data_IF_822962720279
#
_entry.id   IF_822962720279
#
_cell.length_a   1.000
_cell.length_b   1.000
_cell.length_c   1.000
_cell.angle_alpha   90.00
_cell.angle_beta   90.00
_cell.angle_gamma   90.00
#
_symmetry.space_group_name_H-M   'P 1'
#
loop_
_entity.id
_entity.type
_entity.pdbx_description
1 polymer ?
#
# COMPACT_ATOMS: atom_id res chain seq x y z
N UNK A 1 37.59 81.64 -24.71
CA UNK A 1 38.61 80.76 -24.00
C UNK A 1 37.23 80.02 -23.65
N UNK A 2 36.89 79.07 -24.21
CA UNK A 2 35.02 77.87 -23.73
C UNK A 2 35.09 77.45 -22.62
N UNK A 3 34.32 77.43 -21.86
CA UNK A 3 34.16 76.98 -20.67
C UNK A 3 33.86 75.70 -20.69
N UNK A 4 33.86 74.56 -19.82
CA UNK A 4 33.73 72.99 -20.17
C UNK A 4 32.17 72.64 -19.45
N UNK A 5 31.27 71.92 -20.51
CA UNK A 5 30.10 71.58 -20.30
C UNK A 5 30.43 69.84 -19.67
N UNK A 6 30.26 69.89 -18.38
CA UNK A 6 30.20 68.62 -17.70
C UNK A 6 28.95 67.79 -17.86
N UNK A 7 29.16 66.90 -19.00
CA UNK A 7 28.23 65.93 -19.22
C UNK A 7 28.39 64.46 -18.58
N UNK A 8 27.41 64.39 -17.84
CA UNK A 8 27.03 63.28 -16.63
C UNK A 8 26.40 62.54 -17.76
N UNK A 9 27.37 61.50 -17.84
CA UNK A 9 26.61 60.06 -18.47
C UNK A 9 26.21 59.28 -16.97
N UNK A 10 24.83 59.47 -17.46
CA UNK A 10 23.90 58.42 -16.05
C UNK A 10 24.08 57.06 -17.39
N UNK A 11 24.97 56.02 -16.76
CA UNK A 11 24.73 54.62 -16.86
C UNK A 11 23.34 53.88 -16.77
N UNK A 12 22.48 53.67 -18.11
CA UNK A 12 21.18 52.80 -17.82
C UNK A 12 21.33 51.94 -16.79
N UNK A 13 20.74 51.97 -15.65
CA UNK A 13 20.31 50.72 -14.70
C UNK A 13 19.73 49.78 -15.48
N UNK A 14 20.70 48.47 -15.34
CA UNK A 14 20.24 47.19 -15.72
C UNK A 14 18.98 46.52 -14.83
N UNK A 15 17.86 46.35 -15.08
CA UNK A 15 16.93 45.95 -14.77
C UNK A 15 17.71 44.19 -13.64
N UNK A 16 17.34 44.05 -12.93
CA UNK A 16 17.60 42.54 -11.98
C UNK A 16 17.32 41.71 -12.65
N UNK A 17 17.88 40.91 -12.73
CA UNK A 17 17.49 39.55 -13.12
C UNK A 17 16.80 38.85 -12.55
N UNK A 18 15.95 38.00 -13.95
CA UNK A 18 14.75 37.01 -12.64
C UNK A 18 15.32 36.16 -11.89
N UNK A 19 14.63 36.50 -10.53
CA UNK A 19 14.92 35.16 -10.07
C UNK A 19 14.59 34.10 -10.08
N UNK A 20 15.37 32.67 -10.74
CA UNK A 20 15.09 31.90 -11.25
C UNK A 20 14.28 30.81 -10.11
N UNK A 21 13.03 30.83 -9.98
CA UNK A 21 11.95 29.72 -8.90
C UNK A 21 12.48 28.63 -8.98
N UNK A 22 13.23 28.01 -8.30
CA UNK A 22 13.92 26.86 -8.12
C UNK A 22 12.67 25.91 -8.14
N UNK A 23 11.53 25.06 -9.06
CA UNK A 23 10.92 24.18 -8.57
C UNK A 23 11.42 23.26 -8.15
N UNK A 24 10.68 23.50 -6.45
CA UNK A 24 11.01 22.53 -5.57
C UNK A 24 10.46 20.63 -6.70
N UNK A 25 11.69 20.41 -6.91
CA UNK A 25 11.35 19.09 -7.16
C UNK A 25 10.30 18.56 -6.34
N UNK A 26 9.29 17.50 -7.15
CA UNK A 26 8.35 17.29 -6.71
C UNK A 26 9.14 15.99 -5.73
N UNK A 27 8.55 15.56 -4.32
CA UNK A 27 9.57 14.46 -3.71
C UNK A 27 9.08 13.03 -4.70
N UNK A 28 10.17 12.76 -5.34
CA UNK A 28 9.93 11.65 -5.57
C UNK A 28 9.46 10.29 -4.62
N UNK A 29 8.29 10.33 -4.60
CA UNK A 29 7.94 8.70 -3.45
C UNK A 29 9.00 7.79 -3.39
N UNK A 30 9.05 7.87 -1.90
CA UNK A 30 10.18 7.10 -1.74
C UNK A 30 9.98 5.24 -2.21
N UNK A 31 11.35 5.15 -3.30
CA UNK A 31 11.12 3.60 -4.33
C UNK A 31 11.12 2.86 -2.91
N UNK A 32 9.86 2.10 -3.49
CA UNK A 32 9.45 0.86 -2.57
C UNK A 32 10.53 0.37 -2.20
N UNK A 33 10.71 -0.61 -1.04
CA UNK A 33 11.99 -1.40 -0.50
C UNK A 33 11.97 -2.94 -1.32
N UNK A 34 12.79 -3.22 -2.53
CA UNK A 34 12.42 -4.33 -3.55
C UNK A 34 12.23 -5.51 -2.13
N UNK A 35 10.63 -5.82 -2.78
CA UNK A 35 9.99 -6.30 -2.31
C UNK A 35 10.46 -7.76 -1.88
N UNK A 36 11.21 -8.21 -3.16
CA UNK A 36 11.92 -9.98 -3.02
C UNK A 36 13.04 -9.72 -1.79
N UNK A 37 13.88 -8.59 -1.88
CA UNK A 37 14.78 -8.31 -0.48
C UNK A 37 13.94 -8.98 0.53
N UNK A 38 12.98 -8.28 1.24
CA UNK A 38 12.44 -8.35 2.02
C UNK A 38 11.70 -9.58 2.29
N UNK A 39 11.14 -10.55 1.24
CA UNK A 39 11.15 -11.70 1.29
C UNK A 39 11.97 -12.52 1.80
N UNK A 40 12.95 -12.21 1.01
CA UNK A 40 14.51 -13.56 1.64
C UNK A 40 15.05 -13.23 3.17
N UNK A 41 14.65 -12.26 3.75
CA UNK A 41 15.26 -12.14 5.10
C UNK A 41 13.62 -12.86 6.21
N UNK A 42 12.87 -12.79 5.82
CA UNK A 42 11.79 -13.45 6.43
C UNK A 42 10.87 -14.53 5.70
N UNK A 43 11.12 -15.78 5.42
CA UNK A 43 10.61 -16.77 4.32
C UNK A 43 9.38 -17.33 4.78
N UNK A 44 8.77 -16.93 6.09
CA UNK A 44 7.23 -17.60 6.50
C UNK A 44 6.77 -16.22 6.13
N UNK A 45 7.07 -15.03 6.13
CA UNK A 45 6.49 -13.47 5.90
C UNK A 45 5.87 -13.88 4.42
N UNK A 46 6.81 -14.62 3.27
CA UNK A 46 6.49 -14.78 1.98
C UNK A 46 5.30 -15.40 2.09
N UNK A 47 4.66 -16.45 2.78
CA UNK A 47 3.89 -17.53 3.09
C UNK A 47 2.68 -17.15 3.28
N UNK A 48 2.28 -16.17 4.26
CA UNK A 48 1.48 -15.72 4.75
C UNK A 48 0.95 -14.26 4.83
N UNK A 49 -0.13 -14.21 5.26
CA UNK A 49 -0.78 -12.65 5.94
C UNK A 49 -0.06 -11.85 7.10
N UNK A 50 1.34 -11.15 6.71
CA UNK A 50 1.95 -10.58 7.54
C UNK A 50 1.60 -9.78 8.08
N UNK A 51 1.26 -8.26 6.79
CA UNK A 51 1.33 -6.95 7.16
C UNK A 51 2.02 -6.28 7.28
N UNK A 52 3.45 -6.77 6.63
CA UNK A 52 4.86 -5.98 6.68
C UNK A 52 5.55 -6.80 8.14
N UNK A 53 5.09 -7.31 8.99
CA UNK A 53 5.69 -7.97 10.41
C UNK A 53 6.49 -8.47 10.02
N UNK A 54 7.89 -8.19 10.45
CA UNK A 54 9.10 -9.43 10.64
C UNK A 54 9.57 -9.40 11.85
N UNK A 55 10.08 -10.57 12.30
CA UNK A 55 10.90 -10.72 13.05
C UNK A 55 11.89 -9.61 13.38
N UNK A 56 11.78 -8.91 15.05
CA UNK A 56 13.06 -8.13 15.14
C UNK A 56 14.04 -9.03 16.02
N UNK A 57 15.09 -8.07 15.94
CA UNK A 57 16.17 -8.78 16.93
C UNK A 57 16.63 -7.73 17.82
N UNK A 58 17.20 -7.98 18.69
CA UNK A 58 17.66 -6.65 19.76
C UNK A 58 17.86 -7.68 21.11
N UNK A 59 18.32 -7.19 22.47
CA UNK A 59 18.61 -7.65 23.58
C UNK A 59 17.58 -7.43 24.65
N UNK A 60 17.60 -7.77 25.90
CA UNK A 60 17.18 -8.21 26.97
C UNK A 60 18.25 -7.52 27.88
N UNK A 61 18.18 -6.63 28.55
CA UNK A 61 19.16 -5.60 29.67
C UNK A 61 18.42 -6.07 30.51
N UNK A 62 19.42 -6.48 31.54
CA UNK A 62 19.66 -6.95 33.08
C UNK A 62 19.72 -5.81 33.75
N UNK A 63 19.30 -5.66 34.93
CA UNK A 63 19.28 -4.77 35.82
C UNK A 63 20.88 -4.17 36.35
N UNK A 64 21.95 -5.16 35.70
CA UNK A 64 23.40 -5.06 35.74
C UNK A 64 23.41 -4.08 34.81
N UNK A 65 22.85 -4.03 33.50
CA UNK A 65 23.44 -3.40 32.15
C UNK A 65 23.95 -4.61 31.18
N UNK A 66 23.90 -6.21 31.78
CA UNK A 66 24.46 -6.77 30.84
C UNK A 66 23.53 -7.43 29.96
N UNK A 67 23.81 -7.20 28.66
CA UNK A 67 22.82 -7.72 27.03
C UNK A 67 23.24 -8.79 26.66
N UNK A 68 22.02 -9.29 26.88
CA UNK A 68 21.68 -10.55 26.27
C UNK A 68 20.73 -10.80 24.78
N UNK A 69 21.19 -11.57 24.04
CA UNK A 69 20.62 -11.75 22.69
C UNK A 69 18.93 -11.93 22.96
N UNK A 70 17.79 -11.66 22.01
CA UNK A 70 16.42 -11.83 21.98
C UNK A 70 16.03 -11.83 20.76
N UNK A 71 14.50 -12.58 20.30
CA UNK A 71 14.51 -12.52 19.37
C UNK A 71 12.97 -12.23 19.39
N UNK A 72 12.15 -11.26 19.09
CA UNK A 72 10.73 -10.99 19.09
C UNK A 72 9.98 -11.52 17.67
N UNK A 73 9.23 -12.51 17.95
CA UNK A 73 8.35 -13.17 16.47
C UNK A 73 6.62 -12.15 16.45
N UNK A 74 6.73 -11.74 15.54
CA UNK A 74 4.95 -11.59 15.86
C UNK A 74 3.83 -12.75 16.01
N UNK A 75 2.87 -12.62 16.51
CA UNK A 75 2.06 -13.04 17.47
C UNK A 75 1.12 -13.51 15.70
N UNK A 76 1.43 -14.64 15.47
CA UNK A 76 1.03 -15.37 14.33
C UNK A 76 -0.60 -16.30 14.79
N UNK A 77 -1.39 -16.88 14.01
CA UNK A 77 -2.30 -17.72 13.97
C UNK A 77 -2.54 -18.39 13.08
N UNK A 78 -3.45 -19.59 12.60
CA UNK A 78 -3.84 -20.32 11.65
C UNK A 78 -5.56 -19.75 11.73
N UNK A 79 -5.61 -18.94 10.72
CA UNK A 79 -7.61 -18.67 10.78
C UNK A 79 -8.04 -18.75 9.33
N UNK A 80 -9.44 -18.88 9.45
CA UNK A 80 -10.02 -18.95 8.08
C UNK A 80 -10.92 -17.68 8.13
N UNK A 81 -10.37 -17.14 6.72
CA UNK A 81 -11.35 -16.01 6.24
C UNK A 81 -12.38 -16.06 5.01
N UNK A 82 -13.81 -15.85 5.22
CA UNK A 82 -14.76 -16.27 3.97
C UNK A 82 -14.02 -15.21 2.95
N UNK A 83 -14.22 -15.69 1.41
CA UNK A 83 -13.55 -15.29 0.54
C UNK A 83 -15.29 -15.41 -0.32
N UNK A 84 -16.07 -14.08 -0.87
CA UNK A 84 -17.19 -14.12 -2.04
C UNK A 84 -16.52 -14.57 -3.40
N UNK A 85 -15.53 -14.08 -3.82
CA UNK A 85 -14.68 -14.44 -5.24
C UNK A 85 -14.67 -16.11 -5.14
N UNK A 86 -14.27 -16.53 -3.95
CA UNK A 86 -14.35 -18.12 -4.27
C UNK A 86 -15.39 -19.39 -3.33
N UNK A 87 -16.17 -18.38 -3.42
CA UNK A 87 -17.91 -19.02 -2.14
C UNK A 87 -17.49 -19.96 -1.11
N UNK A 88 -15.65 -19.94 -0.80
CA UNK A 88 -15.63 -20.75 0.66
C UNK A 88 -14.56 -19.74 1.57
N UNK A 89 -14.08 -20.57 2.34
CA UNK A 89 -13.03 -20.48 3.64
C UNK A 89 -12.06 -20.78 3.38
N UNK A 90 -11.09 -19.68 3.22
CA UNK A 90 -9.86 -19.93 3.13
C UNK A 90 -8.99 -19.62 4.12
N UNK A 91 -8.13 -20.67 4.41
CA UNK A 91 -7.44 -20.91 5.15
C UNK A 91 -5.92 -20.44 5.19
N UNK A 92 -5.39 -19.23 6.11
CA UNK A 92 -4.27 -18.63 6.15
C UNK A 92 -3.56 -18.90 7.74
N UNK A 93 -1.98 -18.24 7.63
CA UNK A 93 -1.20 -18.11 8.80
C UNK A 93 -1.47 -16.73 8.86
N UNK A 94 -1.73 -16.02 9.36
CA UNK A 94 -2.03 -14.66 10.06
C UNK A 94 -1.13 -14.20 11.25
N UNK A 95 -0.90 -12.85 11.07
CA UNK A 95 -0.30 -11.98 11.91
C UNK A 95 -1.73 -11.11 12.76
N UNK A 96 -1.60 -11.26 13.76
CA UNK A 96 -3.06 -11.02 14.67
C UNK A 96 -3.77 -9.70 14.05
N UNK A 97 -2.67 -8.72 14.01
CA UNK A 97 -2.53 -6.98 13.14
C UNK A 97 -3.64 -7.47 12.13
N UNK A 98 -3.12 -7.81 11.50
CA UNK A 98 -3.76 -8.24 9.89
C UNK A 98 -4.98 -8.92 10.17
N UNK A 99 -5.05 -9.96 10.40
CA UNK A 99 -6.46 -10.36 11.08
C UNK A 99 -7.06 -9.42 11.51
N UNK A 100 -7.01 -8.52 12.54
CA UNK A 100 -7.77 -7.05 12.88
C UNK A 100 -8.35 -6.47 11.72
N UNK A 101 -7.16 -6.20 10.68
CA UNK A 101 -6.94 -4.83 9.57
C UNK A 101 -8.28 -5.72 8.70
N UNK A 102 -7.83 -7.22 8.47
CA UNK A 102 -9.19 -7.87 7.68
C UNK A 102 -10.20 -7.61 7.90
N UNK A 103 -11.11 -8.14 9.21
CA UNK A 103 -11.94 -8.37 9.95
C UNK A 103 -12.42 -6.40 9.79
N UNK A 104 -11.32 -5.37 9.85
CA UNK A 104 -12.16 -3.87 9.53
C UNK A 104 -12.29 -3.49 8.17
N UNK A 105 -11.81 -4.32 7.09
CA UNK A 105 -11.94 -3.59 5.73
C UNK A 105 -13.03 -4.52 4.95
N UNK A 106 -13.32 -5.95 5.84
CA UNK A 106 -14.61 -6.45 5.68
C UNK A 106 -16.07 -5.80 5.62
N UNK A 107 -15.94 -5.34 7.43
CA UNK A 107 -16.84 -4.73 7.97
C UNK A 107 -17.36 -3.22 7.17
N UNK A 108 -16.20 -2.33 6.59
CA UNK A 108 -16.31 -1.64 5.89
C UNK A 108 -16.79 -1.83 3.98
N UNK A 109 -16.56 -2.69 4.01
CA UNK A 109 -17.29 -3.26 2.94
C UNK A 109 -19.02 -3.50 2.48
N UNK A 110 -19.34 -4.54 3.43
CA UNK A 110 -20.29 -4.68 4.16
C UNK A 110 -21.54 -3.14 3.75
N UNK A 111 -20.69 -2.60 4.03
CA UNK A 111 -21.93 -1.42 4.28
C UNK A 111 -21.68 -0.32 3.04
N UNK A 112 -21.74 -1.09 1.88
CA UNK A 112 -21.41 -0.24 0.69
C UNK A 112 -22.18 -1.20 -0.74
N UNK A 113 -22.57 -2.01 0.30
CA UNK A 113 -23.89 -3.00 -0.09
C UNK A 113 -25.15 -3.09 0.26
N UNK A 114 -26.17 -2.14 -0.39
CA UNK A 114 -27.84 -2.23 -0.14
C UNK A 114 -28.13 -3.69 -0.28
N UNK A 115 -28.99 -4.03 0.80
CA UNK A 115 -29.46 -5.09 1.16
C UNK A 115 -30.82 -5.57 -0.16
N UNK A 116 -29.80 -5.93 -0.86
CA UNK A 116 -30.93 -6.62 -1.95
C UNK A 116 -31.67 -7.67 -1.45
N UNK A 117 -32.93 -7.54 -1.89
CA UNK A 117 -34.41 -8.20 -1.29
C UNK A 117 -34.19 -9.80 -1.05
N UNK A 118 -34.57 -9.80 0.64
CA UNK A 118 -34.95 -11.51 0.93
C UNK A 118 -35.72 -12.14 0.47
N UNK A 119 -34.98 -12.93 -0.55
CA UNK A 119 -35.50 -14.27 -1.24
C UNK A 119 -36.00 -15.39 0.41
N UNK A 120 -36.72 -15.78 0.50
CA UNK A 120 -37.16 -16.63 1.48
C UNK A 120 -36.22 -17.83 1.91
N UNK A 121 -35.30 -18.16 1.37
CA UNK A 121 -34.07 -18.66 1.19
C UNK A 121 -32.67 -18.20 2.43
N UNK A 122 -32.89 -17.31 2.56
CA UNK A 122 -32.04 -16.63 3.62
C UNK A 122 -30.31 -16.80 2.97
N UNK A 123 -30.24 -16.87 2.08
CA UNK A 123 -28.76 -16.83 0.96
C UNK A 123 -28.45 -15.43 0.76
N UNK A 124 -27.21 -14.69 1.70
CA UNK A 124 -27.14 -13.27 0.96
C UNK A 124 -26.38 -13.28 -0.19
N UNK A 125 -26.97 -12.99 -1.14
CA UNK A 125 -25.98 -12.79 -2.32
C UNK A 125 -25.80 -11.37 -2.62
N UNK A 126 -24.19 -10.67 -2.41
CA UNK A 126 -23.59 -9.41 -2.74
C UNK A 126 -23.29 -9.84 -4.22
N UNK A 127 -23.69 -8.72 -4.82
CA UNK A 127 -23.59 -8.25 -6.53
C UNK A 127 -22.61 -7.61 -6.38
N UNK A 128 -20.76 -7.58 -6.64
CA UNK A 128 -20.01 -6.03 -6.43
C UNK A 128 -20.46 -5.29 -7.76
N UNK A 129 -20.79 -4.06 -7.66
CA UNK A 129 -20.47 -2.81 -8.39
C UNK A 129 -19.19 -2.62 -8.63
N UNK A 130 -18.82 -3.28 -8.90
CA UNK A 130 -16.92 -3.34 -9.87
C UNK A 130 -17.17 -4.51 -10.71
N UNK A 131 -18.30 -4.55 -12.04
CA UNK A 131 -17.91 -5.55 -12.76
C UNK A 131 -17.37 -4.18 -13.69
N UNK A 132 -16.30 -4.29 -14.34
CA UNK A 132 -15.28 -4.14 -15.73
C UNK A 132 -14.74 -4.84 -15.48
N UNK A 133 -13.71 -5.68 -16.50
CA UNK A 133 -13.88 -6.59 -17.57
C UNK A 133 -14.39 -7.46 -18.17
N UNK A 134 -15.42 -8.02 -18.50
CA UNK A 134 -15.37 -9.26 -19.04
C UNK A 134 -14.23 -9.98 -19.59
N UNK A 135 -14.53 -11.08 -18.97
CA UNK A 135 -14.17 -12.30 -19.68
C UNK A 135 -15.22 -13.22 -20.14
N UNK A 136 -15.78 -13.53 -21.30
CA UNK A 136 -16.90 -14.16 -21.95
C UNK A 136 -17.24 -15.60 -21.21
N UNK A 137 -17.97 -16.28 -21.28
CA UNK A 137 -17.94 -17.92 -20.81
C UNK A 137 -17.32 -18.98 -21.18
N UNK A 138 -16.61 -19.22 -20.46
CA UNK A 138 -15.76 -20.41 -20.63
C UNK A 138 -16.36 -21.87 -20.54
N UNK A 139 -16.78 -22.20 -20.96
CA UNK A 139 -17.73 -23.46 -21.22
C UNK A 139 -18.41 -24.33 -22.36
N UNK A 140 -17.61 -25.03 -22.90
CA UNK A 140 -18.03 -25.69 -23.88
C UNK A 140 -16.86 -26.52 -25.26
N UNK A 141 -16.60 -27.69 -25.28
CA UNK A 141 -15.64 -28.18 -26.41
C UNK A 141 -15.89 -28.34 -27.63
N UNK A 142 -15.00 -27.56 -28.27
CA UNK A 142 -14.68 -27.46 -29.28
C UNK A 142 -15.70 -26.21 -30.45
N UNK A 143 -15.05 -25.60 -31.02
CA UNK A 143 -15.59 -24.80 -32.59
C UNK A 143 -15.53 -23.38 -32.89
N UNK A 144 -14.37 -22.78 -33.39
CA UNK A 144 -14.47 -21.50 -34.33
C UNK A 144 -14.96 -20.59 -33.83
N UNK A 145 -13.62 -19.53 -33.93
CA UNK A 145 -14.05 -18.07 -34.10
C UNK A 145 -14.57 -17.61 -35.40
N UNK A 146 -15.17 -17.43 -35.42
CA UNK A 146 -15.53 -15.98 -36.51
C UNK A 146 -16.71 -14.56 -36.08
#
# INVERSE_FOLDING_TARGET
MLSALARTLRLPMQPPAPVRLMAKRAAQAPKPRDSAKVANLFKRGARGLFGGKMIQFGNIISFSNKKSRRTWKPNVQSKRFWSETYNRFLHFRAAIQMSKNLRRIHASRAENLEPAETNAQGVLSYRPLDAVRECGPVGGPQGLCT
#
